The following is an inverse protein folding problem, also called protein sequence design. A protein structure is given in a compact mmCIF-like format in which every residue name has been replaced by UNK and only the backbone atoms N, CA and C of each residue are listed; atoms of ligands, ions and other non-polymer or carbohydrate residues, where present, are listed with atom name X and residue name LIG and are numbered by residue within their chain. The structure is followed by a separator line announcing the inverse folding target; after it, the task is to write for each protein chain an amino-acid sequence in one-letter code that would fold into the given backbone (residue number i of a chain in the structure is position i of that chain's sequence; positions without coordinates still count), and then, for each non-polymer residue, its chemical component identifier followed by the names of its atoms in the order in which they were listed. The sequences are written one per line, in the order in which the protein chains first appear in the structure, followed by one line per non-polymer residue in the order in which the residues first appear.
data_IF_544403044091
#
_entry.id   IF_544403044091
#
_cell.length_a   1.000
_cell.length_b   1.000
_cell.length_c   1.000
_cell.angle_alpha   90.00
_cell.angle_beta   90.00
_cell.angle_gamma   90.00
#
_symmetry.space_group_name_H-M   'P 1'
#
loop_
_entity.id
_entity.type
_entity.pdbx_description
1 polymer ?
#
# COMPACT_ATOMS: atom_id res chain seq x y z
N UNK A 1 -9.12 58.01 8.19
CA UNK A 1 -8.38 56.67 8.18
C UNK A 1 -8.82 55.69 8.28
N UNK A 2 -9.10 54.27 7.62
CA UNK A 2 -9.68 52.70 8.85
C UNK A 2 -10.54 52.01 7.46
N UNK A 3 -10.97 52.65 6.15
CA UNK A 3 -11.46 51.63 5.70
C UNK A 3 -10.74 50.49 4.80
N UNK A 4 -9.47 50.84 3.98
CA UNK A 4 -8.33 50.58 3.48
C UNK A 4 -7.96 49.15 4.22
N UNK A 5 -7.27 49.67 5.47
CA UNK A 5 -6.58 48.55 6.33
C UNK A 5 -7.14 47.32 6.36
N UNK A 6 -8.94 47.27 6.47
CA UNK A 6 -9.49 46.37 6.74
C UNK A 6 -9.67 45.40 5.91
N UNK A 7 -10.03 46.52 4.64
CA UNK A 7 -10.21 45.50 3.44
C UNK A 7 -8.95 44.71 2.95
N UNK A 8 -7.53 45.30 3.13
CA UNK A 8 -6.47 44.68 2.95
C UNK A 8 -5.64 43.36 3.71
N UNK A 9 -6.44 43.73 5.32
CA UNK A 9 -6.18 42.48 6.18
C UNK A 9 -7.28 41.07 6.06
N UNK A 10 -8.51 41.41 5.38
CA UNK A 10 -9.71 40.73 4.81
C UNK A 10 -9.22 40.07 3.50
N UNK A 11 -8.35 40.50 2.63
CA UNK A 11 -7.68 39.86 1.35
C UNK A 11 -6.64 39.10 1.64
N UNK A 12 -5.85 39.68 2.64
CA UNK A 12 -4.56 38.70 3.02
C UNK A 12 -4.80 37.40 3.87
N UNK A 13 -6.40 37.48 4.71
CA UNK A 13 -6.37 36.61 5.42
C UNK A 13 -7.24 35.01 4.73
N UNK A 14 -7.60 35.72 3.56
CA UNK A 14 -8.57 34.96 2.56
C UNK A 14 -7.49 34.40 1.63
N UNK A 15 -6.31 35.27 1.13
CA UNK A 15 -5.29 34.36 0.47
C UNK A 15 -4.31 33.31 1.39
N UNK A 16 -4.02 33.86 2.54
CA UNK A 16 -3.78 32.71 3.47
C UNK A 16 -4.81 31.53 3.63
N UNK A 17 -5.76 31.36 3.69
CA UNK A 17 -6.88 30.48 3.96
C UNK A 17 -6.55 29.21 2.75
N UNK A 18 -6.45 30.16 1.13
CA UNK A 18 -6.32 29.50 0.21
C UNK A 18 -5.28 28.80 -0.21
N UNK A 19 -4.22 29.24 0.51
CA UNK A 19 -2.90 28.27 0.26
C UNK A 19 -2.84 27.91 1.30
N UNK A 20 -3.36 27.91 2.24
CA UNK A 20 -3.61 26.27 3.45
C UNK A 20 -4.38 25.42 2.60
N UNK A 21 -5.67 25.71 2.08
CA UNK A 21 -6.33 24.94 1.55
C UNK A 21 -5.48 23.76 -0.02
N UNK A 22 -4.65 24.98 -0.67
CA UNK A 22 -4.02 24.82 -1.63
C UNK A 22 -2.58 23.46 -1.62
N UNK A 23 -1.86 23.82 -0.16
CA UNK A 23 -0.69 22.69 0.23
C UNK A 23 -1.40 21.69 1.17
N UNK A 24 -2.66 21.33 1.74
CA UNK A 24 -3.51 20.08 2.53
C UNK A 24 -4.00 19.71 0.96
N UNK A 25 -4.36 20.10 -0.18
CA UNK A 25 -4.45 19.16 -1.10
C UNK A 25 -3.30 18.71 -1.72
N UNK A 26 -2.27 19.24 -2.05
CA UNK A 26 -1.09 19.01 -2.55
C UNK A 26 -0.60 17.82 -1.63
N UNK A 27 -0.50 17.80 -0.28
CA UNK A 27 -0.06 16.52 0.53
C UNK A 27 -1.12 15.08 0.20
N UNK A 28 -2.30 15.54 0.00
CA UNK A 28 -2.58 14.76 0.02
C UNK A 28 -2.52 14.05 -1.46
N UNK A 29 -2.75 14.73 -2.32
CA UNK A 29 -2.13 14.23 -3.45
C UNK A 29 -1.20 13.55 -3.78
N UNK A 30 -0.22 14.01 -3.01
CA UNK A 30 1.02 13.51 -3.34
C UNK A 30 1.25 11.70 -2.21
N UNK A 31 0.44 11.48 -1.29
CA UNK A 31 0.39 10.77 -0.53
C UNK A 31 -0.40 9.53 -1.03
N UNK A 32 -1.36 10.04 -1.70
CA UNK A 32 -2.38 8.90 -3.19
C UNK A 32 -1.03 8.22 -3.99
N UNK A 33 -0.58 9.65 -5.09
CA UNK A 33 0.54 9.17 -5.84
C UNK A 33 1.19 8.27 -5.40
N UNK A 34 2.22 8.35 -4.41
CA UNK A 34 3.06 7.78 -3.42
C UNK A 34 2.62 6.15 -3.16
N UNK A 35 0.83 5.89 -2.94
CA UNK A 35 0.58 4.72 -2.58
C UNK A 35 -0.05 3.76 -3.80
N UNK A 36 -0.22 4.81 -4.78
CA UNK A 36 -0.58 3.86 -6.11
C UNK A 36 1.04 3.59 -6.49
N UNK A 37 1.87 4.64 -6.77
CA UNK A 37 2.76 3.57 -6.84
C UNK A 37 3.75 2.29 -6.57
N UNK A 38 3.68 2.85 -5.38
CA UNK A 38 3.79 1.43 -4.22
C UNK A 38 2.98 0.23 -4.72
N UNK A 39 1.92 0.40 -5.11
CA UNK A 39 0.64 -0.96 -5.43
C UNK A 39 1.30 -1.32 -6.87
N UNK A 40 1.44 -0.34 -7.70
CA UNK A 40 1.98 -0.40 -9.21
C UNK A 40 3.50 -1.22 -9.68
N UNK A 41 4.10 -0.92 -8.30
CA UNK A 41 5.63 -1.55 -8.32
C UNK A 41 5.45 -2.93 -7.64
N UNK A 42 5.04 -3.62 -7.47
CA UNK A 42 4.57 -5.16 -7.36
C UNK A 42 4.48 -5.46 -8.85
N UNK A 43 4.60 -5.30 -10.16
CA UNK A 43 3.62 -5.79 -11.25
C UNK A 43 4.12 -5.47 -11.82
N UNK A 44 5.76 -5.06 -12.04
CA UNK A 44 6.52 -4.43 -13.19
C UNK A 44 8.33 -4.97 -13.00
N UNK A 45 8.19 -6.47 -13.74
CA UNK A 45 9.47 -6.29 -14.40
C UNK A 45 10.65 -7.05 -14.45
N UNK A 46 10.85 -7.39 -12.74
CA UNK A 46 11.48 -8.42 -12.90
C UNK A 46 11.33 -9.18 -11.57
N UNK A 47 11.16 -10.38 -11.63
CA UNK A 47 10.52 -11.40 -10.31
C UNK A 47 11.96 -11.27 -9.77
N UNK A 48 12.39 -11.14 -8.43
CA UNK A 48 13.57 -11.49 -8.15
C UNK A 48 12.89 -12.81 -7.97
N UNK A 49 14.01 -13.58 -8.47
CA UNK A 49 14.16 -15.53 -8.08
C UNK A 49 15.10 -15.56 -6.90
N UNK A 50 13.91 -14.88 -5.72
CA UNK A 50 14.13 -15.80 -4.26
C UNK A 50 15.41 -16.49 -4.44
N UNK A 51 16.92 -16.42 -3.60
CA UNK A 51 17.72 -17.36 -3.80
C UNK A 51 17.46 -18.71 -3.66
N UNK A 52 16.62 -18.72 -2.85
CA UNK A 52 15.60 -19.90 -2.93
C UNK A 52 15.19 -20.24 -4.37
N UNK A 53 15.61 -21.40 -4.63
CA UNK A 53 15.15 -21.62 -6.30
C UNK A 53 14.07 -22.53 -5.54
N UNK A 54 12.87 -22.52 -6.64
CA UNK A 54 11.44 -22.79 -6.81
C UNK A 54 11.33 -24.49 -6.01
N UNK A 55 12.35 -25.01 -6.56
CA UNK A 55 12.61 -26.69 -6.18
C UNK A 55 12.37 -26.62 -4.42
N UNK A 56 13.71 -25.73 -3.69
CA UNK A 56 14.03 -25.61 -2.31
C UNK A 56 12.57 -24.99 -1.41
N UNK A 57 11.55 -24.27 -1.96
CA UNK A 57 10.51 -24.09 -1.54
C UNK A 57 9.48 -25.14 -1.35
N UNK A 58 9.45 -25.60 -2.71
CA UNK A 58 8.38 -26.79 -2.75
C UNK A 58 8.93 -28.27 -1.50
N UNK A 59 10.02 -28.10 -1.56
CA UNK A 59 10.66 -29.26 -0.79
C UNK A 59 10.47 -29.07 0.46
N UNK A 60 11.05 -27.30 0.90
CA UNK A 60 10.80 -27.24 2.39
C UNK A 60 8.97 -27.17 2.97
N UNK A 61 8.07 -27.27 1.33
CA UNK A 61 7.06 -27.15 2.12
C UNK A 61 6.39 -28.70 2.68
N UNK A 62 7.07 -29.41 1.60
CA UNK A 62 7.11 -31.06 1.55
C UNK A 62 7.63 -31.54 3.73
N UNK A 63 8.41 -30.80 3.55
CA UNK A 63 9.14 -31.35 4.86
C UNK A 63 8.48 -30.15 6.26
N UNK A 64 7.47 -29.05 6.11
CA UNK A 64 7.27 -28.67 6.76
C UNK A 64 6.16 -29.11 7.47
N UNK A 65 5.25 -29.56 6.29
CA UNK A 65 3.60 -29.69 6.02
C UNK A 65 3.29 -31.64 5.91
N UNK A 66 4.28 -32.09 5.53
CA UNK A 66 4.46 -33.33 4.89
C UNK A 66 3.36 -33.89 3.64
N UNK A 67 3.26 -34.34 3.31
CA UNK A 67 2.21 -35.07 2.51
C UNK A 67 0.93 -36.39 3.03
N UNK A 68 -0.12 -35.96 3.48
CA UNK A 68 -1.04 -37.24 4.02
C UNK A 68 -1.85 -37.36 2.67
N UNK A 69 -2.18 -38.39 1.89
CA UNK A 69 -2.81 -38.75 1.01
C UNK A 69 -4.45 -39.32 1.73
N UNK A 70 -5.37 -37.84 1.30
CA UNK A 70 -6.39 -37.78 1.36
C UNK A 70 -7.79 -39.62 1.45
N UNK A 71 -7.35 -40.15 1.10
CA UNK A 71 -7.64 -41.35 -0.13
C UNK A 71 -7.83 -42.47 1.59
N UNK A 72 -6.55 -41.97 2.51
CA UNK A 72 -6.54 -43.06 4.03
C UNK A 72 -7.48 -42.82 5.04
N UNK A 73 -7.69 -41.07 5.17
CA UNK A 73 -8.88 -40.56 5.61
C UNK A 73 -9.49 -41.43 6.19
N UNK A 74 -10.60 -41.93 5.11
CA UNK A 74 -11.61 -42.77 4.91
C UNK A 74 -11.45 -43.80 5.87
N UNK A 75 -10.56 -44.54 6.14
CA UNK A 75 -10.05 -45.18 6.77
C UNK A 75 -9.84 -45.57 8.52
N UNK A 76 -9.05 -44.15 8.65
CA UNK A 76 -8.81 -43.81 10.10
C UNK A 76 -10.40 -43.58 10.72
N UNK A 77 -10.74 -43.01 10.36
CA UNK A 77 -12.38 -42.68 10.87
C UNK A 77 -13.48 -43.91 10.91
N UNK A 78 -12.99 -44.86 10.89
CA UNK A 78 -13.90 -46.06 10.58
C UNK A 78 -13.70 -46.63 11.91
N UNK A 79 -14.93 -46.92 13.14
CA UNK A 79 -14.54 -47.79 14.12
C UNK A 79 -14.90 -49.09 13.59
#
# INVERSE_FOLDING_TARGET
MGAEDVSSSAFTASAHLLLVLASAVSIIFTIFAIALARRRSRHRGFIEVDICTPEERHVNGMQVNGYENPTYSFFDNKP
#
